data_IF_613515897352
#
_entry.id   IF_613515897352
#
_cell.length_a   1.000
_cell.length_b   1.000
_cell.length_c   1.000
_cell.angle_alpha   90.00
_cell.angle_beta   90.00
_cell.angle_gamma   90.00
#
_symmetry.space_group_name_H-M   'P 1'
#
loop_
_entity.id
_entity.type
_entity.pdbx_description
1 polymer ?
#
# COMPACT_ATOMS: atom_id res chain seq x y z
N UNK A 1 -4.90 -6.97 16.61
CA UNK A 1 -4.94 -8.38 17.94
C UNK A 1 -3.23 -8.91 17.48
N UNK A 2 -2.52 -8.79 16.88
CA UNK A 2 -1.46 -8.86 16.45
C UNK A 2 -0.34 -8.07 17.13
N UNK A 3 -0.39 -6.49 17.71
CA UNK A 3 0.17 -5.86 18.23
C UNK A 3 -0.10 -6.05 20.25
N UNK A 4 -1.17 -6.59 20.33
CA UNK A 4 -1.25 -6.94 21.74
C UNK A 4 -0.58 -8.38 21.71
N UNK A 5 -0.28 -9.28 20.82
CA UNK A 5 -0.08 -10.53 21.38
C UNK A 5 1.78 -10.26 21.81
N UNK A 6 2.10 -9.26 21.14
CA UNK A 6 3.67 -8.68 20.91
C UNK A 6 3.69 -7.85 22.33
N UNK A 7 2.65 -6.99 23.03
CA UNK A 7 2.65 -6.09 24.34
C UNK A 7 3.11 -7.31 25.23
N UNK A 8 2.35 -8.01 25.44
CA UNK A 8 1.77 -9.38 26.27
C UNK A 8 3.26 -9.77 26.73
N UNK A 9 4.08 -9.83 25.82
CA UNK A 9 5.76 -10.61 26.25
C UNK A 9 6.44 -9.69 26.33
N UNK A 10 6.12 -8.46 26.41
CA UNK A 10 7.04 -7.43 27.03
C UNK A 10 6.93 -7.13 28.19
N UNK A 11 8.63 -6.67 29.44
CA UNK A 11 8.27 -6.27 30.55
C UNK A 11 7.90 -4.67 30.88
N UNK A 12 7.36 -4.41 32.46
CA UNK A 12 7.04 -3.39 32.19
C UNK A 12 8.40 -2.47 31.79
N UNK A 13 9.45 -2.75 32.02
CA UNK A 13 10.67 -1.91 31.64
C UNK A 13 11.06 -2.04 30.05
N UNK A 14 10.78 -2.65 29.36
CA UNK A 14 10.60 -2.89 27.71
C UNK A 14 10.10 -2.00 27.08
N UNK A 15 8.54 -1.90 27.70
CA UNK A 15 8.00 -1.08 27.43
C UNK A 15 7.99 0.14 27.73
N UNK A 16 8.66 0.32 28.92
CA UNK A 16 9.37 2.24 29.23
C UNK A 16 10.72 2.66 28.14
N UNK A 17 11.22 1.48 28.23
CA UNK A 17 12.40 1.53 27.20
C UNK A 17 12.39 2.11 25.68
N UNK A 18 11.33 0.90 24.94
CA UNK A 18 10.84 1.85 24.08
C UNK A 18 9.63 3.03 24.03
N UNK A 19 9.04 3.51 24.70
CA UNK A 19 8.25 4.71 24.88
C UNK A 19 9.47 5.41 25.25
N UNK A 20 10.33 5.99 25.97
CA UNK A 20 11.54 6.76 25.96
C UNK A 20 12.34 6.70 24.58
N UNK A 21 12.77 5.73 24.14
CA UNK A 21 13.31 6.03 22.60
C UNK A 21 12.15 6.66 21.40
N UNK A 22 10.98 5.74 21.68
CA UNK A 22 9.90 7.12 21.02
C UNK A 22 10.01 7.99 21.17
N UNK A 23 10.02 8.68 22.60
CA UNK A 23 9.81 10.19 23.15
C UNK A 23 10.98 10.92 22.82
N UNK A 24 12.41 10.07 22.80
CA UNK A 24 13.78 10.95 21.74
C UNK A 24 13.38 11.49 20.73
N UNK A 25 12.35 10.60 20.24
CA UNK A 25 12.89 11.25 18.20
C UNK A 25 11.47 11.91 17.98
N UNK A 26 11.24 13.18 18.79
CA UNK A 26 11.43 14.29 18.15
C UNK A 26 11.65 14.59 17.66
N UNK A 27 10.85 15.05 16.10
CA UNK A 27 10.94 15.82 14.37
C UNK A 27 11.34 14.95 13.77
N UNK A 28 11.16 13.57 13.75
CA UNK A 28 10.94 12.54 12.37
C UNK A 28 10.13 12.75 11.90
N UNK A 29 9.84 14.42 11.29
CA UNK A 29 9.05 14.68 10.08
C UNK A 29 9.07 12.78 8.77
N UNK A 30 7.99 12.47 8.48
CA UNK A 30 7.74 11.02 7.78
C UNK A 30 8.26 10.81 6.50
N UNK A 31 9.59 11.72 6.76
CA UNK A 31 10.27 11.78 5.01
C UNK A 31 11.47 10.66 6.09
N UNK A 32 12.44 10.34 7.13
CA UNK A 32 13.16 9.24 7.35
C UNK A 32 13.09 7.99 5.74
N UNK A 33 13.85 8.38 4.98
CA UNK A 33 13.94 7.17 4.14
C UNK A 33 14.57 5.97 5.27
N UNK A 34 14.42 4.89 5.25
CA UNK A 34 14.56 3.90 5.98
C UNK A 34 16.05 3.36 5.31
N UNK A 35 17.15 4.04 5.97
CA UNK A 35 18.24 3.93 5.87
C UNK A 35 18.71 2.16 6.51
N UNK A 36 17.66 1.27 6.76
CA UNK A 36 18.07 0.10 6.86
C UNK A 36 17.05 -0.91 5.70
N UNK A 37 16.56 0.18 4.64
CA UNK A 37 16.40 -0.83 3.76
C UNK A 37 17.24 -0.88 2.05
N UNK A 38 17.23 -1.61 1.62
CA UNK A 38 18.08 -1.58 0.31
C UNK A 38 17.19 -1.22 -1.12
N UNK A 39 17.51 -0.30 -1.55
CA UNK A 39 17.26 0.72 -2.33
C UNK A 39 16.81 -0.52 -4.00
N UNK A 40 15.85 -1.01 -3.88
CA UNK A 40 15.02 -1.63 -4.83
C UNK A 40 14.83 -0.45 -5.50
N UNK A 41 14.98 0.42 -6.76
CA UNK A 41 14.48 0.89 -7.55
C UNK A 41 13.84 0.34 -8.84
N UNK A 42 13.42 -0.64 -9.29
CA UNK A 42 13.47 -1.19 -10.07
C UNK A 42 12.21 -2.26 -10.24
N UNK A 43 11.33 -1.97 -10.85
CA UNK A 43 10.12 -3.00 -10.76
C UNK A 43 9.92 -3.32 -12.08
N UNK A 44 8.86 -4.23 -12.50
CA UNK A 44 8.50 -5.30 -13.38
C UNK A 44 6.88 -4.77 -13.70
N UNK A 45 6.21 -4.03 -12.83
CA UNK A 45 5.14 -3.61 -12.86
C UNK A 45 4.71 -2.40 -14.00
N UNK A 46 3.98 -2.12 -14.57
CA UNK A 46 4.05 -1.75 -15.61
C UNK A 46 2.14 -0.56 -15.53
N UNK A 47 2.00 0.55 -16.08
CA UNK A 47 0.66 0.78 -15.93
C UNK A 47 -0.14 0.32 -16.54
N UNK A 48 -1.15 -0.01 -15.60
CA UNK A 48 -2.32 -1.04 -16.89
C UNK A 48 -3.18 0.07 -17.83
N UNK A 49 -2.92 -0.21 -18.57
CA UNK A 49 -3.70 0.74 -19.84
C UNK A 49 -4.88 0.32 -19.81
N UNK A 50 -5.92 0.98 -19.50
CA UNK A 50 -7.69 0.51 -20.35
C UNK A 50 -7.98 0.07 -18.72
N UNK A 51 -7.70 0.14 -17.55
CA UNK A 51 -8.26 -0.70 -16.42
C UNK A 51 -9.39 0.13 -16.31
N UNK A 52 -10.11 1.19 -16.73
CA UNK A 52 -11.17 1.89 -16.11
C UNK A 52 -12.12 0.88 -16.70
N UNK A 53 -12.04 0.47 -18.03
CA UNK A 53 -13.03 -0.30 -18.88
C UNK A 53 -12.50 -1.99 -18.55
N UNK A 54 -11.32 -2.74 -17.71
CA UNK A 54 -10.95 -3.79 -17.94
C UNK A 54 -11.07 -4.63 -16.53
N UNK A 55 -10.29 -3.18 -15.49
CA UNK A 55 -10.92 -3.26 -14.13
C UNK A 55 -12.32 -3.46 -13.53
N UNK A 56 -12.27 -3.52 -11.92
CA UNK A 56 -13.33 -3.54 -11.64
C UNK A 56 -13.07 -3.02 -10.33
N UNK A 57 -13.26 -1.66 -9.79
CA UNK A 57 -13.80 -1.08 -8.76
C UNK A 57 -14.03 -2.20 -7.87
N UNK A 58 -13.37 -2.66 -6.53
CA UNK A 58 -13.75 -3.58 -5.60
C UNK A 58 -13.92 -3.13 -4.07
N UNK A 59 -13.37 -1.96 -3.72
CA UNK A 59 -13.23 -0.92 -2.55
C UNK A 59 -12.90 0.36 -2.67
N UNK A 60 -12.98 0.82 -1.48
CA UNK A 60 -13.01 2.65 -0.98
C UNK A 60 -12.46 2.64 -0.29
N UNK A 61 -11.36 3.50 0.51
CA UNK A 61 -10.90 3.80 1.69
C UNK A 61 -10.77 4.88 2.26
N UNK A 62 -11.23 5.49 2.95
CA UNK A 62 -10.89 7.23 3.86
C UNK A 62 -9.17 6.77 4.35
N UNK A 63 -8.46 7.98 4.15
CA UNK A 63 -7.51 8.12 4.95
C UNK A 63 -7.64 9.33 5.83
N UNK A 64 -8.08 9.57 6.63
CA UNK A 64 -7.75 10.46 7.54
C UNK A 64 -6.56 11.50 7.38
N UNK A 65 -5.58 10.99 8.31
CA UNK A 65 -3.99 11.38 8.30
C UNK A 65 -3.88 12.20 7.35
N UNK A 66 -4.03 12.18 5.93
CA UNK A 66 -3.52 12.16 5.13
C UNK A 66 -4.87 12.83 4.21
N UNK A 67 -5.87 13.21 4.56
CA UNK A 67 -7.20 13.91 3.97
C UNK A 67 -6.88 13.18 2.53
N UNK A 68 -6.86 11.97 2.45
CA UNK A 68 -6.95 11.09 1.08
C UNK A 68 -8.20 10.23 0.98
N UNK A 69 -8.57 9.80 -0.06
CA UNK A 69 -9.75 8.39 -0.65
C UNK A 69 -8.82 7.88 -1.86
N UNK A 70 -9.13 6.85 -1.61
CA UNK A 70 -8.81 5.52 -2.04
C UNK A 70 -9.68 4.94 -3.00
N UNK A 71 -9.00 4.28 -4.09
CA UNK A 71 -10.28 3.82 -5.18
C UNK A 71 -9.76 2.76 -5.40
N UNK A 72 -9.47 1.57 -4.76
CA UNK A 72 -9.14 0.16 -5.25
C UNK A 72 -9.86 -0.59 -6.52
N UNK A 73 -8.69 -1.24 -7.55
CA UNK A 73 -9.64 -1.59 -8.99
C UNK A 73 -8.68 -3.01 -8.69
N UNK A 74 -8.93 -4.01 -9.64
CA UNK A 74 -8.43 -5.28 -9.66
C UNK A 74 -8.61 -5.76 -11.13
N UNK A 75 -8.01 -6.50 -11.58
CA UNK A 75 -8.85 -7.55 -12.95
C UNK A 75 -9.39 -8.70 -12.04
N UNK A 76 -10.00 -8.94 -13.45
CA UNK A 76 -11.30 -9.99 -13.07
C UNK A 76 -10.48 -11.40 -12.49
N UNK A 77 -9.12 -12.03 -12.92
CA UNK A 77 -8.09 -13.04 -12.50
C UNK A 77 -8.32 -12.83 -10.90
N UNK A 78 -7.73 -11.57 -10.39
CA UNK A 78 -7.44 -11.45 -9.00
C UNK A 78 -9.01 -11.71 -8.40
N UNK A 79 -10.09 -10.28 -9.14
CA UNK A 79 -10.97 -10.47 -8.35
C UNK A 79 -11.59 -12.10 -8.42
N UNK A 80 -11.23 -13.32 -9.09
CA UNK A 80 -12.18 -14.59 -8.88
C UNK A 80 -11.51 -15.68 -8.16
N UNK A 81 -9.76 -15.12 -8.13
CA UNK A 81 -9.53 -15.97 -6.83
C UNK A 81 -9.76 -15.50 -5.77
N UNK A 82 -9.83 -13.97 -5.27
CA UNK A 82 -10.11 -13.80 -3.90
C UNK A 82 -11.76 -13.72 -3.84
N UNK A 83 -12.76 -14.35 -4.29
CA UNK A 83 -14.22 -14.65 -4.25
C UNK A 83 -13.96 -16.15 -4.01
N UNK A 84 -13.00 -16.71 -4.74
CA UNK A 84 -13.19 -18.66 -4.43
C UNK A 84 -12.12 -18.66 -3.27
N UNK A 85 -11.95 -17.60 -2.23
CA UNK A 85 -10.88 -18.05 -1.26
C UNK A 85 -9.68 -18.37 -1.31
N UNK A 86 -8.99 -18.14 -3.01
CA UNK A 86 -7.83 -18.79 -3.01
C UNK A 86 -6.38 -17.59 -3.13
N UNK A 87 -5.51 -18.01 -2.82
CA UNK A 87 -4.09 -17.15 -3.08
C UNK A 87 -4.23 -16.58 -4.71
N UNK A 88 -4.05 -15.39 -4.92
CA UNK A 88 -4.39 -14.41 -6.28
C UNK A 88 -2.99 -15.08 -6.93
N UNK A 89 -3.04 -15.30 -7.89
CA UNK A 89 -2.79 -15.83 -8.94
C UNK A 89 -1.42 -15.21 -10.15
N UNK A 90 -0.30 -15.98 -10.84
CA UNK A 90 0.37 -15.11 -11.78
C UNK A 90 -0.48 -14.29 -12.81
N UNK A 91 -0.23 -13.30 -13.24
CA UNK A 91 -1.15 -12.43 -14.10
C UNK A 91 -2.14 -11.69 -12.91
N UNK A 92 -2.02 -11.57 -11.81
CA UNK A 92 -3.31 -11.09 -11.03
C UNK A 92 -2.71 -9.60 -10.76
N UNK A 93 -3.43 -8.27 -11.09
CA UNK A 93 -2.78 -6.69 -10.67
C UNK A 93 -3.77 -6.04 -10.04
N UNK A 94 -3.27 -5.57 -8.80
CA UNK A 94 -4.61 -4.62 -7.84
C UNK A 94 -3.82 -2.88 -8.35
N UNK A 95 -5.07 -2.08 -8.80
CA UNK A 95 -4.73 -0.78 -8.42
C UNK A 95 -5.27 0.11 -7.79
N UNK A 96 -4.59 1.76 -7.86
CA UNK A 96 -5.33 2.12 -6.66
C UNK A 96 -5.03 3.29 -7.14
N UNK A 97 -6.31 4.21 -7.25
CA UNK A 97 -6.40 5.86 -7.56
C UNK A 97 -6.10 6.46 -6.36
N UNK A 98 -5.64 7.45 -5.64
CA UNK A 98 -5.00 7.94 -4.91
C UNK A 98 -5.81 9.34 -5.40
N UNK A 99 -6.37 9.74 -4.50
CA UNK A 99 -7.41 11.47 -4.77
C UNK A 99 -6.67 12.46 -3.32
N UNK A 100 -6.63 13.27 -3.35
CA UNK A 100 -6.62 14.47 -2.16
C UNK A 100 -8.78 14.39 -1.83
N UNK A 101 -8.65 14.65 -0.45
CA UNK A 101 -10.20 14.64 -0.42
C UNK A 101 -10.69 16.34 -0.42
N UNK A 102 -11.65 16.47 -1.03
CA UNK A 102 -12.35 17.86 -0.57
C UNK A 102 -12.44 18.31 0.05
N UNK A 103 -12.21 19.27 0.45
CA UNK A 103 -12.47 20.28 2.25
C UNK A 103 -13.38 21.14 2.26
N UNK A 104 -14.32 20.96 3.45
CA UNK A 104 -15.13 21.43 3.72
C UNK A 104 -14.46 23.46 3.88
N UNK A 105 -15.30 24.02 4.32
CA UNK A 105 -15.37 25.49 5.28
C UNK A 105 -14.39 25.30 6.55
N UNK A 106 -14.62 24.45 7.04
CA UNK A 106 -13.95 24.11 8.66
C UNK A 106 -12.56 23.35 7.94
N UNK A 107 -12.40 23.18 7.08
CA UNK A 107 -11.00 22.47 6.43
C UNK A 107 -10.81 21.06 6.61
N UNK A 108 -12.08 20.54 6.73
CA UNK A 108 -12.04 19.10 7.27
C UNK A 108 -12.39 18.51 5.92
N UNK A 109 -12.17 16.91 5.61
CA UNK A 109 -12.56 16.58 4.30
C UNK A 109 -13.91 16.14 4.42
N UNK A 110 -14.89 16.48 3.21
CA UNK A 110 -16.13 16.34 3.08
C UNK A 110 -16.31 14.87 2.32
N UNK A 111 -17.73 14.47 3.43
CA UNK A 111 -17.75 13.26 3.59
C UNK A 111 -19.27 13.27 2.33
N UNK A 112 -19.00 12.16 1.60
CA UNK A 112 -20.76 12.06 0.56
C UNK A 112 -21.55 10.84 1.48
N UNK A 113 -22.44 10.58 0.79
CA UNK A 113 -23.73 10.39 1.21
C UNK A 113 -23.46 8.58 1.51
N UNK A 114 -22.42 8.27 0.81
CA UNK A 114 -22.05 6.94 0.68
C UNK A 114 -20.99 6.30 2.06
N UNK A 115 -20.46 7.37 3.02
CA UNK A 115 -19.85 7.62 3.93
C UNK A 115 -18.00 7.57 3.45
N UNK A 116 -17.49 7.87 2.30
CA UNK A 116 -16.49 8.17 1.61
C UNK A 116 -16.03 9.40 1.70
N UNK A 117 -15.12 10.24 1.53
CA UNK A 117 -14.34 11.42 1.52
C UNK A 117 -14.55 11.55 0.05
N UNK A 118 -15.28 13.11 -0.39
CA UNK A 118 -15.71 13.63 -1.59
C UNK A 118 -14.27 13.29 -2.36
N UNK A 119 -13.78 12.91 -3.85
CA UNK A 119 -12.26 13.00 -4.10
C UNK A 119 -12.36 14.55 -4.35
N UNK A 120 -11.47 15.30 -4.72
CA UNK A 120 -11.21 16.65 -4.94
C UNK A 120 -10.02 15.88 -6.51
N UNK A 121 -8.63 16.01 -6.19
CA UNK A 121 -7.37 16.10 -6.97
C UNK A 121 -6.91 14.89 -7.17
N UNK A 122 -6.91 13.97 -8.40
CA UNK A 122 -5.44 12.94 -8.20
C UNK A 122 -4.20 13.27 -8.16
N UNK A 123 -3.89 12.64 -7.08
CA UNK A 123 -2.22 13.09 -6.81
C UNK A 123 -1.71 11.88 -7.51
N UNK A 124 -1.63 10.81 -7.71
CA UNK A 124 -0.95 9.77 -7.92
C UNK A 124 -1.94 8.32 -8.64
N UNK A 125 -0.73 7.27 -8.69
CA UNK A 125 -1.70 5.92 -8.98
C UNK A 125 -0.64 5.00 -8.41
N UNK A 126 -1.15 3.74 -7.49
CA UNK A 126 -0.24 2.60 -7.61
C UNK A 126 -0.23 1.47 -8.07
N UNK A 127 0.14 0.46 -7.89
CA UNK A 127 0.29 -0.86 -8.53
C UNK A 127 0.74 -1.67 -7.89
N UNK A 128 0.01 -3.02 -7.81
CA UNK A 128 0.92 -4.29 -7.44
C UNK A 128 0.50 -5.64 -8.24
N UNK A 129 1.57 -5.57 -8.80
CA UNK A 129 1.46 -6.64 -9.67
C UNK A 129 2.20 -8.40 -9.49
N UNK A 130 1.37 -9.65 -9.88
CA UNK A 130 2.13 -10.68 -9.59
C UNK A 130 2.74 -11.33 -10.93
N UNK A 131 3.21 -11.76 -11.50
CA UNK A 131 4.27 -13.10 -12.66
C UNK A 131 5.29 -13.55 -12.28
N UNK A 132 5.21 -14.94 -12.72
CA UNK A 132 6.21 -15.84 -12.75
C UNK A 132 7.67 -15.52 -12.69
N UNK A 133 8.79 -15.73 -11.76
CA UNK A 133 10.07 -15.13 -11.40
C UNK A 133 10.53 -13.75 -11.18
N UNK A 134 9.11 -12.82 -11.22
CA UNK A 134 9.71 -11.21 -10.60
C UNK A 134 10.28 -11.47 -9.08
N UNK A 135 10.24 -12.07 -8.38
CA UNK A 135 10.65 -12.21 -6.84
C UNK A 135 11.99 -12.55 -7.42
N UNK A 136 12.70 -12.99 -8.27
CA UNK A 136 14.26 -13.41 -7.86
C UNK A 136 15.04 -12.24 -7.97
N UNK A 137 15.11 -11.90 -8.04
CA UNK A 137 16.04 -10.37 -8.02
C UNK A 137 15.72 -9.37 -6.74
N UNK A 138 14.71 -9.92 -5.97
CA UNK A 138 14.35 -9.69 -4.46
C UNK A 138 14.84 -10.49 -3.18
N UNK A 139 15.94 -10.12 -2.65
CA UNK A 139 16.32 -10.11 -1.44
C UNK A 139 15.56 -10.97 -0.35
N UNK A 140 15.71 -12.03 -0.39
CA UNK A 140 14.92 -13.45 0.67
C UNK A 140 14.00 -12.73 1.39
N UNK A 141 14.36 -11.71 2.63
CA UNK A 141 14.05 -10.98 3.82
C UNK A 141 12.90 -10.34 3.71
N UNK A 142 12.99 -9.54 2.21
CA UNK A 142 11.76 -9.10 1.20
C UNK A 142 10.37 -9.21 0.35
N UNK A 143 11.36 -10.52 0.05
CA UNK A 143 10.53 -11.02 -1.32
C UNK A 143 9.04 -11.57 -0.25
N UNK A 144 8.03 -10.88 -1.59
CA UNK A 144 6.56 -11.01 -1.23
C UNK A 144 6.15 -12.13 -2.38
N UNK A 145 6.66 -13.61 -2.19
CA UNK A 145 6.74 -14.36 -3.78
C UNK A 145 6.94 -13.82 -5.04
N UNK A 146 6.53 -13.41 -5.84
CA UNK A 146 6.70 -13.42 -7.07
C UNK A 146 6.09 -11.42 -7.64
N UNK A 147 5.57 -11.26 -6.32
CA UNK A 147 4.97 -9.82 -6.43
C UNK A 147 5.85 -8.42 -6.28
N UNK A 148 5.75 -7.64 -7.77
CA UNK A 148 6.15 -6.29 -7.42
C UNK A 148 5.19 -5.05 -7.34
N UNK A 149 5.88 -4.20 -7.20
CA UNK A 149 4.97 -3.17 -6.67
C UNK A 149 5.54 -1.66 -7.38
N UNK A 150 4.46 -0.75 -8.12
CA UNK A 150 5.17 0.67 -8.13
C UNK A 150 3.89 1.52 -7.79
N UNK A 151 4.88 2.60 -8.28
CA UNK A 151 3.98 4.14 -8.01
C UNK A 151 3.93 4.89 -9.54
N UNK A 152 2.89 5.55 -9.82
CA UNK A 152 2.77 6.47 -11.46
C UNK A 152 2.18 7.77 -10.70
N UNK A 153 2.55 8.85 -11.80
CA UNK A 153 2.29 9.74 -11.66
C UNK A 153 0.89 10.09 -12.43
N UNK A 154 0.03 11.47 -12.17
CA UNK A 154 -1.07 11.26 -12.58
C UNK A 154 -0.94 11.67 -14.52
N UNK A 155 0.01 11.83 -15.05
CA UNK A 155 0.30 11.43 -16.59
C UNK A 155 1.34 10.00 -17.01
N UNK A 156 0.94 9.03 -15.86
CA UNK A 156 1.06 7.50 -15.35
C UNK A 156 2.53 7.24 -16.15
N UNK A 157 3.39 7.79 -16.03
CA UNK A 157 4.91 8.02 -15.61
C UNK A 157 5.17 7.04 -14.24
N UNK A 158 6.28 6.25 -14.47
CA UNK A 158 6.44 5.49 -13.24
C UNK A 158 7.12 6.81 -12.09
N UNK A 159 6.71 6.29 -11.23
CA UNK A 159 7.72 7.19 -10.00
C UNK A 159 8.74 7.06 -9.62
N UNK A 160 9.62 7.31 -9.55
CA UNK A 160 10.97 7.04 -8.42
C UNK A 160 10.91 6.35 -7.16
N UNK A 161 10.26 4.86 -7.08
CA UNK A 161 10.18 4.78 -5.43
C UNK A 161 10.76 3.61 -5.02
N UNK A 162 11.32 3.67 -3.68
CA UNK A 162 11.83 2.60 -3.50
C UNK A 162 11.04 1.16 -2.96
N UNK A 163 11.35 0.33 -4.13
CA UNK A 163 9.97 -0.78 -3.78
C UNK A 163 10.16 -1.42 -3.02
N UNK A 164 11.54 -1.52 -2.12
CA UNK A 164 11.68 -2.47 -0.60
C UNK A 164 10.42 -2.06 0.21
N UNK A 165 10.29 -0.75 0.48
CA UNK A 165 9.50 -0.25 1.23
C UNK A 165 8.21 -0.71 1.11
N UNK A 166 7.65 -0.88 -0.03
CA UNK A 166 6.37 -1.40 -0.26
C UNK A 166 6.31 -3.12 0.02
N UNK A 167 7.58 -3.94 -0.30
CA UNK A 167 7.83 -5.21 -0.23
C UNK A 167 7.50 -5.71 1.37
N UNK A 168 8.24 -4.37 2.23
CA UNK A 168 8.36 -4.57 3.52
C UNK A 168 6.57 -4.28 4.38
N UNK A 169 5.96 -3.36 3.86
CA UNK A 169 4.72 -3.29 4.28
C UNK A 169 3.99 -4.06 4.22
N UNK A 170 4.13 -4.93 2.58
CA UNK A 170 3.09 -6.17 2.63
C UNK A 170 3.47 -7.36 3.16
N UNK A 171 5.15 -7.57 3.70
CA UNK A 171 5.24 -8.70 3.89
C UNK A 171 4.62 -9.57 4.65
N UNK A 172 3.77 -8.62 6.15
CA UNK A 172 3.16 -9.84 7.50
C UNK A 172 1.76 -9.97 6.66
N UNK A 173 1.28 -9.49 5.10
CA UNK A 173 -0.03 -10.22 4.71
C UNK A 173 0.33 -11.29 3.99
N UNK A 174 1.32 -12.44 3.80
CA UNK A 174 1.02 -13.47 3.25
C UNK A 174 0.11 -14.37 3.12
N UNK A 175 -0.55 -14.89 4.18
CA UNK A 175 -1.79 -15.29 4.66
C UNK A 175 -3.05 -14.63 3.53
N UNK A 176 -3.29 -13.29 2.84
CA UNK A 176 -4.12 -12.77 2.29
C UNK A 176 -2.98 -12.30 1.23
N UNK A 177 -2.11 -13.31 0.27
CA UNK A 177 -1.44 -13.01 -0.78
C UNK A 177 -0.81 -11.90 -0.93
N UNK A 178 -0.37 -10.91 0.25
CA UNK A 178 0.49 -9.87 0.57
C UNK A 178 -0.61 -8.78 -0.25
N UNK A 179 -1.83 -8.70 -0.07
CA UNK A 179 -2.91 -7.85 -0.60
C UNK A 179 -3.32 -6.92 0.86
#
# INVERSE_FOLDING_TARGET
PIMNAIATQLSADDIANVAAYFATQTGATATAKSDFLPNLAKTSVKFPEGYQTTFRKYHTINFPATKQVRYYFANDMALRAAKDGKPLPDGSVLFTEVYSAKSGPDGKPLTGPDGFFVADQLLFYTAMAREAGWGKDIPEMLRNEDWNYAAFTTGKALRPVNQAECLACHKPLDKASYT
#
